data_IF_458617473195
#
_entry.id   IF_458617473195
#
_cell.length_a   1.000
_cell.length_b   1.000
_cell.length_c   1.000
_cell.angle_alpha   90.00
_cell.angle_beta   90.00
_cell.angle_gamma   90.00
#
_symmetry.space_group_name_H-M   'P 1'
#
loop_
_entity.id
_entity.type
_entity.pdbx_description
1 polymer ?
#
# COMPACT_ATOMS: atom_id res chain seq x y z
N UNK A 1 8.00 19.44 6.69
CA UNK A 1 7.79 19.17 5.36
C UNK A 1 7.87 17.99 4.50
N UNK A 2 6.75 17.33 4.09
CA UNK A 2 6.08 15.96 3.88
C UNK A 2 6.68 16.03 2.21
N UNK A 3 7.22 16.94 1.71
CA UNK A 3 7.46 16.00 -0.09
C UNK A 3 9.14 16.77 -0.22
N UNK A 4 9.80 15.63 0.36
CA UNK A 4 10.98 15.35 0.09
C UNK A 4 11.39 14.16 -0.52
N UNK A 5 11.32 14.24 -2.12
CA UNK A 5 11.92 12.93 -3.20
C UNK A 5 12.47 12.27 -2.87
N UNK A 6 13.75 12.87 -2.19
CA UNK A 6 15.42 12.62 -1.70
C UNK A 6 14.95 11.85 -0.34
N UNK A 7 13.47 11.85 0.48
CA UNK A 7 13.50 11.47 1.94
C UNK A 7 13.52 9.68 2.00
N UNK A 8 14.81 8.86 2.64
CA UNK A 8 14.74 7.68 2.88
C UNK A 8 13.22 7.27 3.23
N UNK A 9 12.66 6.32 2.48
CA UNK A 9 10.94 5.78 2.82
C UNK A 9 11.58 4.92 3.97
N UNK A 10 10.57 4.04 4.50
CA UNK A 10 10.65 3.16 5.34
C UNK A 10 9.88 2.08 5.67
N UNK A 11 10.24 0.72 6.20
CA UNK A 11 10.09 -0.16 6.08
C UNK A 11 9.09 -1.02 7.39
N UNK A 12 8.49 -1.03 7.43
CA UNK A 12 7.36 -1.23 8.73
C UNK A 12 6.57 -2.40 8.45
N UNK A 13 6.70 -2.97 9.61
CA UNK A 13 6.01 -4.15 10.51
C UNK A 13 4.41 -4.31 10.87
N UNK A 14 3.28 -5.12 10.84
CA UNK A 14 2.92 -4.60 12.31
C UNK A 14 1.43 -5.20 11.40
N UNK A 15 0.41 -5.51 12.32
CA UNK A 15 -0.86 -6.44 11.96
C UNK A 15 -1.50 -6.08 11.31
N UNK A 16 -2.45 -6.07 10.49
CA UNK A 16 -3.62 -5.15 10.01
C UNK A 16 -4.89 -6.20 10.39
N UNK A 17 -5.90 -4.91 10.84
CA UNK A 17 -7.02 -5.95 11.10
C UNK A 17 -7.96 -5.03 10.68
N UNK A 18 -8.50 -6.29 9.78
CA UNK A 18 -9.66 -4.89 8.42
C UNK A 18 -11.26 -6.20 8.65
N UNK A 19 -12.08 -5.17 8.58
CA UNK A 19 -13.26 -5.31 8.56
C UNK A 19 -14.00 -5.31 7.36
N UNK A 20 -15.16 -6.30 6.79
CA UNK A 20 -15.25 -6.41 4.96
C UNK A 20 -17.21 -6.69 5.70
N UNK A 21 -17.79 -5.35 4.73
CA UNK A 21 -19.26 -5.63 4.89
C UNK A 21 -19.82 -5.47 3.81
N UNK A 22 -20.82 -6.42 3.37
CA UNK A 22 -21.13 -6.35 1.71
C UNK A 22 -22.32 -5.67 1.61
N UNK A 23 -22.50 -4.43 0.92
CA UNK A 23 -23.34 -3.00 0.77
C UNK A 23 -23.48 -3.46 -0.82
N UNK A 24 -24.67 -3.62 -0.91
CA UNK A 24 -25.39 -4.02 -2.64
C UNK A 24 -24.21 -4.80 -3.08
N UNK A 25 -24.22 -5.67 -2.87
CA UNK A 25 -23.86 -7.34 -3.44
C UNK A 25 -22.03 -7.38 -3.43
N UNK A 26 -21.67 -6.08 -3.10
CA UNK A 26 -19.61 -5.68 -3.40
C UNK A 26 -19.66 -5.90 -1.76
N UNK A 27 -18.30 -7.06 -1.80
CA UNK A 27 -17.80 -6.37 -0.80
C UNK A 27 -16.67 -4.75 -0.40
N UNK A 28 -16.72 -4.39 0.67
CA UNK A 28 -16.20 -3.14 1.03
C UNK A 28 -15.44 -3.16 1.99
N UNK A 29 -14.90 -2.70 2.55
CA UNK A 29 -13.41 -2.11 3.60
C UNK A 29 -14.46 -1.05 4.32
N UNK A 30 -14.95 -1.84 5.42
CA UNK A 30 -15.73 -1.39 6.72
C UNK A 30 -14.57 -0.55 7.79
N UNK A 31 -13.59 -1.18 8.46
CA UNK A 31 -12.74 -0.79 9.02
C UNK A 31 -11.21 -1.19 8.84
N UNK A 32 -10.83 -0.52 9.50
CA UNK A 32 -9.05 -0.74 9.00
C UNK A 32 -8.46 -0.45 10.05
N UNK A 33 -7.70 -0.98 11.26
CA UNK A 33 -6.45 -0.96 12.11
C UNK A 33 -5.34 -1.35 11.48
N UNK A 34 -3.95 -0.66 11.58
CA UNK A 34 -2.75 -1.28 12.05
C UNK A 34 -1.98 -0.91 12.99
N UNK A 35 -1.86 -2.07 13.87
CA UNK A 35 -0.83 -2.37 14.78
C UNK A 35 0.44 -2.28 14.80
N UNK A 36 1.33 -1.27 14.57
CA UNK A 36 3.15 -1.07 14.43
C UNK A 36 3.15 -2.14 15.41
N UNK A 37 4.85 -2.86 15.18
CA UNK A 37 5.50 -3.34 15.63
C UNK A 37 6.55 -2.46 15.64
N UNK A 38 7.14 -2.69 14.75
CA UNK A 38 8.54 -1.82 14.02
C UNK A 38 8.31 -1.27 12.99
N UNK A 39 9.34 0.07 12.86
CA UNK A 39 9.53 1.16 11.51
C UNK A 39 10.92 1.22 11.80
N UNK A 40 11.67 0.34 10.51
CA UNK A 40 13.16 0.27 10.24
C UNK A 40 13.13 1.34 9.35
N UNK A 41 14.33 2.27 9.19
CA UNK A 41 14.80 2.97 8.11
C UNK A 41 15.16 2.48 6.84
N UNK A 42 14.94 2.72 5.44
CA UNK A 42 15.52 1.82 4.82
C UNK A 42 16.69 0.87 4.47
N UNK A 43 16.85 -0.48 4.08
CA UNK A 43 18.55 -0.39 4.05
C UNK A 43 19.04 0.34 3.27
N UNK A 44 20.97 0.40 2.74
CA UNK A 44 21.16 1.44 1.73
C UNK A 44 20.97 0.66 0.50
N UNK A 45 20.28 1.09 -0.16
CA UNK A 45 19.95 0.45 -1.81
C UNK A 45 20.88 0.18 -2.34
N UNK A 46 21.03 -1.77 -2.49
CA UNK A 46 21.89 -2.06 -3.53
C UNK A 46 20.93 -1.91 -4.89
N UNK A 47 21.42 -1.00 -5.55
CA UNK A 47 20.82 -0.01 -6.82
C UNK A 47 20.54 -1.05 -7.88
N UNK A 48 20.25 -2.58 -7.75
CA UNK A 48 19.92 -3.06 -8.89
C UNK A 48 18.22 -3.50 -8.64
N UNK A 49 17.48 -3.04 -7.70
CA UNK A 49 16.25 -3.65 -7.56
C UNK A 49 15.13 -2.56 -7.16
N UNK A 50 14.92 -1.74 -8.40
CA UNK A 50 13.59 -0.69 -8.18
C UNK A 50 12.92 -1.50 -9.12
N UNK A 51 11.57 -2.45 -8.17
CA UNK A 51 10.56 -2.81 -8.57
C UNK A 51 9.93 -2.13 -9.34
N UNK A 52 10.14 -1.78 -10.85
CA UNK A 52 8.84 -1.23 -11.51
C UNK A 52 7.74 -1.47 -11.33
N UNK A 53 6.96 -0.69 -11.18
CA UNK A 53 5.41 -1.64 -11.59
C UNK A 53 5.35 -1.34 -12.93
N UNK A 54 5.79 -1.38 -13.74
CA UNK A 54 5.95 -1.58 -15.57
C UNK A 54 5.08 -2.76 -15.90
N UNK A 55 4.70 -2.58 -16.93
CA UNK A 55 3.94 -3.65 -17.66
C UNK A 55 5.26 -4.64 -17.56
N UNK A 56 4.95 -5.69 -17.75
CA UNK A 56 5.79 -7.35 -17.37
C UNK A 56 6.46 -7.49 -16.00
N UNK A 57 5.75 -6.45 -14.82
CA UNK A 57 6.41 -6.71 -13.59
C UNK A 57 5.73 -8.24 -12.59
N UNK A 58 4.36 -8.60 -13.45
CA UNK A 58 4.09 -9.79 -12.88
C UNK A 58 2.66 -9.81 -12.21
N UNK A 59 2.99 -8.41 -11.29
CA UNK A 59 1.94 -7.42 -10.18
C UNK A 59 1.06 -7.25 -10.85
N UNK A 60 -0.22 -7.84 -10.30
CA UNK A 60 -1.75 -7.36 -10.66
C UNK A 60 -2.07 -5.74 -10.34
N UNK A 61 -2.28 -4.56 -11.76
CA UNK A 61 -2.81 -3.39 -11.40
C UNK A 61 -3.88 -3.63 -10.33
N UNK A 62 -3.98 -2.61 -9.05
CA UNK A 62 -5.32 -1.74 -8.69
C UNK A 62 -6.27 -2.13 -9.55
N UNK A 63 -7.44 -2.67 -9.45
CA UNK A 63 -8.69 -2.46 -10.50
C UNK A 63 -8.44 -1.13 -10.48
N UNK A 64 -9.04 -0.36 -11.68
CA UNK A 64 -9.64 1.10 -11.91
C UNK A 64 -10.77 1.91 -10.98
N UNK A 65 -11.38 0.70 -10.55
CA UNK A 65 -12.61 0.64 -9.91
C UNK A 65 -12.76 1.35 -9.22
N UNK A 66 -11.32 1.52 -7.98
CA UNK A 66 -11.13 2.62 -6.40
C UNK A 66 -11.65 3.29 -6.47
N UNK A 67 -10.90 4.25 -7.89
CA UNK A 67 -11.21 5.68 -7.93
C UNK A 67 -12.65 6.20 -8.16
N UNK A 68 -13.28 5.46 -8.80
CA UNK A 68 -14.63 6.38 -9.84
C UNK A 68 -15.83 5.94 -8.69
N UNK A 69 -15.96 5.59 -7.41
CA UNK A 69 -16.72 5.62 -6.27
C UNK A 69 -16.43 7.36 -5.74
N UNK A 70 -16.42 8.41 -6.25
CA UNK A 70 -17.32 9.42 -5.89
C UNK A 70 -18.19 10.17 -5.93
N UNK A 71 -19.67 10.21 -5.41
CA UNK A 71 -20.50 10.53 -5.61
C UNK A 71 -19.93 12.05 -5.40
#
# INVERSE_FOLDING_TARGET
MPDAPDAPGFHGYGFYEEEYRRVQDEWKLSFMRLTRLRVDPPKPRDTTQVATLGPGSGWLRPSPDWLTRRM
#
